data_IF_029051409346
#
_entry.id   IF_029051409346
#
_cell.length_a   1.000
_cell.length_b   1.000
_cell.length_c   1.000
_cell.angle_alpha   90.00
_cell.angle_beta   90.00
_cell.angle_gamma   90.00
#
_symmetry.space_group_name_H-M   'P 1'
#
loop_
_entity.id
_entity.type
_entity.pdbx_description
1 polymer ?
#
# COMPACT_ATOMS: atom_id res chain seq x y z
N UNK A 1 -5.46 2.84 -19.86
CA UNK A 1 -4.14 3.52 -20.04
C UNK A 1 -4.11 4.25 -18.70
N UNK A 2 -2.62 3.65 -17.69
CA UNK A 2 -2.64 3.74 -16.26
C UNK A 2 -2.11 5.82 -16.41
N UNK A 3 -2.87 5.97 -15.60
CA UNK A 3 -2.57 7.96 -15.47
C UNK A 3 -1.36 7.80 -14.53
N UNK A 4 -0.69 8.83 -15.48
CA UNK A 4 0.85 9.14 -14.83
C UNK A 4 0.74 10.24 -13.20
N UNK A 5 0.81 10.19 -12.65
CA UNK A 5 0.04 11.26 -11.66
C UNK A 5 1.38 11.87 -11.11
N UNK A 6 2.77 11.47 -11.65
CA UNK A 6 4.25 12.81 -11.47
C UNK A 6 5.04 11.77 -12.10
N UNK A 7 5.96 12.90 -12.63
CA UNK A 7 7.80 11.80 -13.46
C UNK A 7 8.62 12.93 -13.13
N UNK A 8 9.63 12.07 -12.54
CA UNK A 8 10.72 12.96 -12.37
C UNK A 8 11.81 11.64 -13.16
N UNK A 9 13.04 12.94 -13.70
CA UNK A 9 14.41 12.31 -14.02
C UNK A 9 15.13 12.51 -13.29
N UNK A 10 15.76 11.28 -12.73
CA UNK A 10 16.85 10.90 -11.43
C UNK A 10 18.60 10.52 -12.07
N UNK A 11 19.54 11.09 -11.76
CA UNK A 11 20.25 10.01 -11.99
C UNK A 11 20.96 9.15 -11.58
N UNK A 12 21.11 8.11 -12.42
CA UNK A 12 21.76 6.76 -11.73
C UNK A 12 23.21 6.73 -11.37
N UNK A 13 23.72 6.39 -10.27
CA UNK A 13 25.08 6.25 -9.69
C UNK A 13 25.66 5.25 -10.34
N UNK A 14 26.99 5.23 -10.51
CA UNK A 14 28.05 4.24 -11.31
C UNK A 14 27.65 3.14 -10.09
N UNK A 15 27.00 2.91 -9.20
CA UNK A 15 26.95 1.42 -8.52
C UNK A 15 25.94 1.11 -8.67
N UNK A 16 24.87 1.52 -9.81
CA UNK A 16 23.66 1.63 -10.09
C UNK A 16 22.75 1.47 -9.20
N UNK A 17 22.61 2.79 -8.14
CA UNK A 17 21.18 3.19 -7.42
C UNK A 17 20.79 4.57 -8.01
N UNK A 18 19.67 4.89 -7.11
CA UNK A 18 18.78 6.01 -7.30
C UNK A 18 18.13 6.17 -6.25
N UNK A 19 18.26 7.50 -6.26
CA UNK A 19 17.84 8.40 -5.22
C UNK A 19 16.28 8.64 -5.14
N UNK A 20 15.87 8.48 -4.36
CA UNK A 20 13.98 8.77 -4.41
C UNK A 20 13.68 9.99 -4.26
N UNK A 21 13.33 10.97 -4.89
CA UNK A 21 13.43 11.94 -4.33
C UNK A 21 11.70 12.35 -2.95
N UNK A 22 12.18 13.53 -2.59
CA UNK A 22 11.68 13.48 -0.87
C UNK A 22 9.68 13.45 -1.32
N UNK A 23 9.66 14.26 -2.61
CA UNK A 23 8.08 14.98 -3.10
C UNK A 23 7.39 12.92 -2.68
N UNK A 24 8.31 12.57 -3.84
CA UNK A 24 8.13 10.93 -4.16
C UNK A 24 8.24 9.67 -2.97
N UNK A 25 8.83 10.00 -1.77
CA UNK A 25 8.46 9.34 -0.17
C UNK A 25 7.52 9.61 0.39
N UNK A 26 7.40 11.17 0.33
CA UNK A 26 6.16 11.06 1.19
C UNK A 26 4.98 10.84 0.58
N UNK A 27 4.47 10.99 -0.22
CA UNK A 27 3.29 10.05 -1.23
C UNK A 27 3.81 8.39 -0.86
N UNK A 28 4.75 7.85 -1.13
CA UNK A 28 4.57 6.66 -1.06
C UNK A 28 4.84 6.28 0.45
N UNK A 29 4.93 7.19 1.41
CA UNK A 29 4.90 6.70 2.91
C UNK A 29 5.63 5.80 3.33
N UNK A 30 6.89 5.72 2.33
CA UNK A 30 8.34 5.28 2.92
C UNK A 30 9.21 6.08 3.60
N UNK A 31 9.18 5.44 4.87
CA UNK A 31 9.65 5.91 5.97
C UNK A 31 11.11 5.20 6.08
N UNK A 32 12.01 5.93 6.68
CA UNK A 32 13.35 5.64 6.35
C UNK A 32 13.97 4.54 7.86
N UNK A 33 14.40 3.57 7.96
CA UNK A 33 14.87 2.39 7.04
C UNK A 33 13.68 1.80 6.35
N UNK A 34 13.52 2.05 5.20
CA UNK A 34 12.30 1.19 4.30
C UNK A 34 12.52 0.39 3.72
N UNK A 35 11.68 -0.47 3.31
CA UNK A 35 12.11 -1.75 2.10
C UNK A 35 10.80 -1.30 0.66
N UNK A 36 11.11 -1.57 -0.24
CA UNK A 36 10.63 -1.90 -0.96
C UNK A 36 10.55 -2.70 -2.24
N UNK A 37 9.54 -3.29 -3.06
CA UNK A 37 9.57 -4.44 -4.23
C UNK A 37 9.55 -3.66 -5.46
N UNK A 38 10.63 -3.77 -6.18
CA UNK A 38 10.89 -3.66 -7.68
C UNK A 38 9.96 -5.01 -8.40
N UNK A 39 9.06 -4.83 -9.28
CA UNK A 39 8.50 -5.27 -10.01
C UNK A 39 8.67 -5.03 -11.27
N UNK A 40 8.45 -6.08 -12.12
CA UNK A 40 8.94 -5.74 -14.13
C UNK A 40 7.78 -6.35 -14.70
N UNK A 41 7.04 -5.04 -15.50
CA UNK A 41 6.36 -5.80 -16.06
C UNK A 41 6.53 -5.86 -17.50
N UNK A 42 6.17 -6.67 -17.98
CA UNK A 42 6.14 -7.26 -19.79
C UNK A 42 6.19 -6.34 -20.67
N UNK A 43 5.55 -4.74 -20.33
CA UNK A 43 6.27 -3.36 -21.10
C UNK A 43 7.62 -2.67 -21.04
N UNK A 44 8.27 -3.66 -20.53
CA UNK A 44 9.31 -2.83 -19.50
C UNK A 44 9.72 -1.65 -18.33
N UNK A 45 8.27 -1.66 -17.86
CA UNK A 45 7.91 -0.96 -16.79
C UNK A 45 8.87 -1.50 -15.48
N UNK A 46 9.39 -0.80 -14.59
CA UNK A 46 9.58 -0.85 -13.51
C UNK A 46 8.56 -0.49 -12.20
N UNK A 47 7.74 -1.11 -11.65
CA UNK A 47 6.78 -0.28 -10.76
C UNK A 47 7.70 -0.74 -9.44
N UNK A 48 8.13 0.44 -8.75
CA UNK A 48 8.27 0.14 -7.26
C UNK A 48 7.33 0.57 -6.10
N UNK A 49 7.19 -0.65 -4.91
CA UNK A 49 5.72 -0.85 -4.31
C UNK A 49 6.53 -0.86 -2.39
N UNK A 50 6.20 0.25 -1.75
CA UNK A 50 6.48 0.02 -0.65
C UNK A 50 6.19 -1.32 -0.24
N UNK A 51 6.95 -1.95 1.09
CA UNK A 51 6.90 -3.23 1.71
C UNK A 51 6.57 -2.27 2.63
N UNK A 52 5.61 -2.48 3.87
CA UNK A 52 5.17 -2.77 5.23
C UNK A 52 5.82 -3.63 6.01
N UNK A 53 6.61 -3.82 7.34
CA UNK A 53 7.04 -4.65 7.84
C UNK A 53 6.12 -5.53 8.59
N UNK A 54 5.28 -6.79 8.85
CA UNK A 54 4.64 -7.53 9.93
C UNK A 54 4.47 -6.31 11.02
N UNK A 55 5.58 -6.18 11.75
CA UNK A 55 5.24 -5.63 13.02
C UNK A 55 4.51 -4.04 12.59
N UNK A 56 4.59 -3.65 11.57
CA UNK A 56 3.78 -2.29 11.96
C UNK A 56 2.07 -2.63 10.74
N UNK A 57 2.07 -3.95 10.23
CA UNK A 57 0.71 -4.42 10.38
C UNK A 57 -0.26 -4.44 11.37
N UNK A 58 0.20 -4.29 12.46
CA UNK A 58 -0.43 -5.18 14.10
C UNK A 58 -1.31 -3.69 14.26
N UNK A 59 -0.47 -2.44 14.10
CA UNK A 59 -1.10 -0.95 14.26
C UNK A 59 -2.16 -0.46 13.00
N UNK A 60 -1.41 -0.86 11.48
CA UNK A 60 -2.49 -0.61 10.47
C UNK A 60 -4.06 -1.45 10.55
N UNK A 61 -4.03 -2.69 11.41
CA UNK A 61 -5.25 -3.01 11.11
C UNK A 61 -6.66 -2.59 12.10
N UNK A 62 -5.79 -2.03 13.20
CA UNK A 62 -6.31 -1.03 14.44
C UNK A 62 -7.00 0.30 13.62
N UNK A 63 -6.24 1.11 12.75
CA UNK A 63 -6.15 2.28 11.68
C UNK A 63 -7.22 2.06 10.66
N UNK A 64 -7.47 1.02 10.00
CA UNK A 64 -8.14 0.58 9.15
C UNK A 64 -9.58 0.46 9.51
N UNK A 65 -9.97 0.25 10.20
CA UNK A 65 -10.97 0.18 11.18
C UNK A 65 -12.07 2.10 11.18
N UNK A 66 -11.65 2.77 10.30
CA UNK A 66 -12.32 3.83 10.03
C UNK A 66 -12.64 4.31 8.88
N UNK A 67 -12.96 3.06 8.22
CA UNK A 67 -13.46 3.32 6.45
C UNK A 67 -14.65 2.73 7.11
N UNK A 68 -15.38 4.02 6.68
CA UNK A 68 -17.39 3.57 6.57
C UNK A 68 -17.51 2.41 5.83
N UNK A 69 -18.18 1.51 6.73
CA UNK A 69 -18.93 0.54 6.80
C UNK A 69 -19.50 0.08 8.13
N UNK A 70 -20.85 1.03 7.81
CA UNK A 70 -21.93 0.87 8.98
C UNK A 70 -22.43 -0.24 9.62
N UNK A 71 -21.87 -1.16 9.86
CA UNK A 71 -22.23 -2.53 10.85
C UNK A 71 -21.17 -3.65 11.11
N UNK A 72 -21.24 -3.49 12.43
CA UNK A 72 -19.90 -4.66 12.99
C UNK A 72 -20.44 -5.70 12.98
N UNK A 73 -19.03 -6.40 12.43
CA UNK A 73 -19.11 -7.90 11.96
C UNK A 73 -19.40 -8.66 13.19
N UNK A 74 -19.72 -8.51 14.41
CA UNK A 74 -21.15 -8.69 15.68
C UNK A 74 -22.63 -8.82 15.04
N UNK A 75 -22.77 -7.43 14.17
CA UNK A 75 -24.42 -7.55 13.48
C UNK A 75 -24.41 -8.74 12.38
N UNK A 76 -23.76 -8.13 11.57
CA UNK A 76 -23.55 -9.39 10.41
C UNK A 76 -23.50 -10.98 10.64
N UNK A 77 -23.20 -11.36 11.85
CA UNK A 77 -22.80 -12.88 12.09
C UNK A 77 -24.62 -12.69 13.06
N UNK A 78 -25.11 -12.24 13.34
CA UNK A 78 -26.60 -12.05 13.62
C UNK A 78 -27.84 -11.93 12.90
N UNK A 79 -27.48 -11.41 12.16
CA UNK A 79 -28.37 -11.54 10.52
C UNK A 79 -28.30 -12.84 10.38
N UNK A 80 -26.89 -13.38 9.49
CA UNK A 80 -27.07 -14.55 9.00
C UNK A 80 -27.89 -16.12 9.89
N UNK A 81 -27.92 -15.74 11.54
CA UNK A 81 -28.75 -16.64 12.35
C UNK A 81 -30.16 -16.76 12.26
N UNK A 82 -30.55 -15.39 11.87
CA UNK A 82 -32.05 -15.54 11.77
C UNK A 82 -32.64 -15.87 10.55
N UNK A 83 -31.57 -15.92 9.73
CA UNK A 83 -32.32 -16.14 8.23
C UNK A 83 -32.02 -17.64 7.97
N UNK A 84 -31.11 -18.11 8.69
CA UNK A 84 -31.16 -20.22 8.97
C UNK A 84 -32.61 -20.42 10.17
N UNK A 85 -33.28 -19.31 10.52
CA UNK A 85 -34.75 -19.95 11.30
C UNK A 85 -35.80 -19.74 10.63
N UNK A 86 -35.74 -19.90 9.03
CA UNK A 86 -37.19 -20.00 8.14
C UNK A 86 -37.12 -21.14 7.35
#
# INVERSE_FOLDING_TARGET
MDKIKGETTVTVTSKGRVTIPKEFRDKLHIDTPGRIRLIEKENGEIIIRPVKRPSELRGALAAETTGDDEKSATELLRETREQDLI
#
